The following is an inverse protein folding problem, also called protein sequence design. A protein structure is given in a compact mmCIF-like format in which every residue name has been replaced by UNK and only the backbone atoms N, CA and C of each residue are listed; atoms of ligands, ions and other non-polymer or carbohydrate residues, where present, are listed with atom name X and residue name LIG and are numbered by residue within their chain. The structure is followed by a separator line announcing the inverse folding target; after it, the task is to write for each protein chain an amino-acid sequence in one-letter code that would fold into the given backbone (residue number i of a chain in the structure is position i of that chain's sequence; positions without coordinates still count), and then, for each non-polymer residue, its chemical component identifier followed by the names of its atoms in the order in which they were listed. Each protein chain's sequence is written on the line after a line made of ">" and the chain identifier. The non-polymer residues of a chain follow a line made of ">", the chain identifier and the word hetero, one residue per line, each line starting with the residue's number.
data_IF_275756002158
#
_entry.id   IF_275756002158
#
_cell.length_a   1.000
_cell.length_b   1.000
_cell.length_c   1.000
_cell.angle_alpha   90.00
_cell.angle_beta   90.00
_cell.angle_gamma   90.00
#
_symmetry.space_group_name_H-M   'P 1'
#
loop_
_entity.id
_entity.type
_entity.pdbx_description
1 polymer ?
#
# COMPACT_ATOMS: atom_id res chain seq x y z
N UNK A 1 -4.19 1.53 -13.74
CA UNK A 1 -4.98 1.42 -12.08
C UNK A 1 -5.32 -0.45 -12.48
N UNK A 2 -6.22 -0.68 -10.75
CA UNK A 2 -6.28 -2.13 -10.95
C UNK A 2 -5.35 -3.59 -10.92
N UNK A 3 -4.14 -2.97 -11.02
CA UNK A 3 -3.45 -4.55 -11.26
C UNK A 3 -3.54 -5.20 -9.63
N UNK A 4 -3.67 -4.88 -8.75
CA UNK A 4 -3.94 -5.15 -7.24
C UNK A 4 -2.77 -4.72 -6.08
N UNK A 5 -1.63 -3.70 -6.51
CA UNK A 5 -1.16 -2.92 -5.72
C UNK A 5 -1.44 -3.42 -4.02
N UNK A 6 -2.33 -2.48 -3.73
CA UNK A 6 -3.08 -2.23 -2.41
C UNK A 6 -3.05 -3.64 -1.85
N UNK A 7 -4.04 -4.83 -2.52
CA UNK A 7 -4.24 -5.97 -2.10
C UNK A 7 -2.86 -6.84 -2.10
N UNK A 8 -1.64 -6.90 -3.17
CA UNK A 8 -0.63 -7.61 -2.15
C UNK A 8 0.11 -6.37 -1.15
N UNK A 9 -0.03 -5.24 -0.96
CA UNK A 9 0.51 -4.48 0.03
C UNK A 9 0.09 -5.30 1.37
N UNK A 10 -1.48 -5.36 1.40
CA UNK A 10 -2.42 -5.88 2.11
C UNK A 10 -2.07 -7.53 2.70
N UNK A 11 -2.16 -8.08 1.71
CA UNK A 11 -1.13 -9.68 1.77
C UNK A 11 -0.08 -9.44 3.13
N UNK A 12 1.21 -8.70 2.38
CA UNK A 12 1.99 -8.81 3.31
C UNK A 12 1.89 -7.87 4.67
N UNK A 13 1.22 -7.01 4.45
CA UNK A 13 0.91 -6.39 6.09
C UNK A 13 0.35 -6.96 6.92
N UNK A 14 -1.03 -7.81 6.49
CA UNK A 14 -1.32 -8.72 7.28
C UNK A 14 -0.66 -10.13 7.40
N UNK A 15 0.33 -10.57 7.16
CA UNK A 15 1.09 -11.72 7.16
C UNK A 15 1.43 -11.94 9.09
N UNK A 16 1.61 -13.06 9.40
CA UNK A 16 2.06 -13.21 10.70
C UNK A 16 3.79 -12.79 10.96
N UNK A 17 4.72 -13.37 9.81
CA UNK A 17 5.60 -13.06 9.72
C UNK A 17 6.62 -11.47 9.99
N UNK A 18 5.44 -10.85 9.22
CA UNK A 18 5.88 -9.31 8.96
C UNK A 18 5.22 -8.54 10.44
N UNK A 19 3.92 -9.03 10.91
CA UNK A 19 3.46 -8.85 12.20
C UNK A 19 4.31 -9.36 13.84
N UNK A 20 4.87 -10.48 13.86
CA UNK A 20 5.74 -10.45 14.39
C UNK A 20 7.28 -10.14 14.55
N UNK A 21 7.61 -9.26 13.25
CA UNK A 21 8.84 -8.40 13.06
C UNK A 21 8.66 -7.30 13.72
N UNK A 22 7.48 -6.38 13.25
CA UNK A 22 7.55 -5.17 13.19
C UNK A 22 6.75 -4.95 14.79
N UNK A 23 7.47 -3.79 15.85
CA UNK A 23 6.47 -3.43 16.86
C UNK A 23 5.52 -2.47 16.71
N UNK A 24 5.91 -1.98 15.35
CA UNK A 24 4.46 -1.12 15.23
C UNK A 24 4.17 -1.11 13.95
N UNK A 25 2.90 -0.94 13.42
CA UNK A 25 3.10 -0.88 12.05
C UNK A 25 1.56 0.09 11.97
N UNK A 26 1.66 0.55 10.79
CA UNK A 26 0.50 1.87 10.23
C UNK A 26 0.68 1.99 8.72
N UNK A 27 -0.79 2.08 8.35
CA UNK A 27 -1.13 2.12 7.14
C UNK A 27 -2.07 3.73 6.89
N UNK A 28 -1.57 4.22 5.80
CA UNK A 28 -2.53 5.27 5.41
C UNK A 28 -2.79 5.51 3.95
N UNK A 29 -3.55 6.10 3.07
CA UNK A 29 -4.11 6.17 2.17
C UNK A 29 -3.62 7.65 1.79
N UNK A 30 -2.94 7.96 0.95
CA UNK A 30 -2.38 9.26 0.57
C UNK A 30 -3.68 10.10 -0.39
N UNK A 31 -4.43 10.79 0.13
CA UNK A 31 -5.34 11.84 -0.61
C UNK A 31 -4.55 12.46 -1.90
N UNK A 32 -5.13 12.70 -3.09
CA UNK A 32 -4.36 13.42 -4.54
C UNK A 32 -4.10 14.67 -3.76
N UNK A 33 -5.07 15.64 -2.91
CA UNK A 33 -4.24 17.19 -2.24
C UNK A 33 -3.21 16.91 -1.02
N UNK A 34 -2.10 16.44 -1.48
CA UNK A 34 -1.21 15.70 -0.69
C UNK A 34 -0.45 17.12 0.15
N UNK A 35 -0.91 17.25 1.41
CA UNK A 35 -0.40 17.75 2.66
C UNK A 35 0.40 17.00 3.85
N UNK A 36 1.63 17.82 4.12
CA UNK A 36 2.23 17.17 4.95
C UNK A 36 2.36 17.11 6.41
N UNK A 37 0.86 18.08 6.50
CA UNK A 37 0.85 17.95 8.05
C UNK A 37 -0.45 16.85 8.14
N UNK A 38 -1.27 16.82 7.27
CA UNK A 38 -2.57 16.24 7.25
C UNK A 38 -2.02 14.57 7.33
N UNK A 39 -0.93 14.55 6.52
CA UNK A 39 -0.42 13.24 6.44
C UNK A 39 0.08 12.69 7.46
N UNK A 40 0.78 13.51 8.33
CA UNK A 40 1.52 13.22 9.99
C UNK A 40 0.28 12.99 10.85
N UNK A 41 -0.90 13.53 10.55
CA UNK A 41 -1.40 13.83 11.29
C UNK A 41 -2.25 11.88 11.44
N UNK A 42 -2.59 11.76 9.99
CA UNK A 42 -3.50 10.25 9.60
C UNK A 42 -1.87 9.54 9.92
N UNK A 43 -0.63 9.12 10.09
CA UNK A 43 -0.31 7.95 10.39
C UNK A 43 -0.06 8.13 12.18
N UNK A 44 -0.12 9.61 12.63
CA UNK A 44 -0.11 9.45 14.18
C UNK A 44 -1.31 8.90 14.52
N UNK A 45 -2.69 9.00 14.13
CA UNK A 45 -3.66 8.65 14.41
C UNK A 45 -3.87 6.75 13.89
N UNK A 46 -3.46 6.59 12.66
CA UNK A 46 -3.03 5.14 12.55
C UNK A 46 -2.28 4.34 13.77
N UNK A 47 -1.52 4.67 14.58
CA UNK A 47 -0.25 4.38 15.55
C UNK A 47 -0.76 4.58 16.91
N UNK A 48 -1.31 5.67 17.23
CA UNK A 48 -1.94 6.26 18.19
C UNK A 48 -3.39 6.81 18.03
N UNK A 49 -4.34 5.89 17.90
CA UNK A 49 -5.92 6.31 17.35
C UNK A 49 -6.70 7.33 18.48
N UNK A 50 -6.14 7.64 19.68
CA UNK A 50 -6.69 8.12 21.19
C UNK A 50 -6.23 9.10 21.57
N UNK A 51 -5.26 9.84 20.68
CA UNK A 51 -4.84 11.01 20.65
C UNK A 51 -5.71 12.16 19.95
N UNK A 52 -5.65 13.34 20.85
CA UNK A 52 -6.74 14.10 20.35
C UNK A 52 -5.43 15.13 19.90
N UNK A 53 -5.47 15.29 18.61
CA UNK A 53 -4.41 16.31 17.54
C UNK A 53 -5.34 17.55 16.74
N UNK A 54 -5.96 17.30 16.94
CA UNK A 54 -7.01 18.72 16.26
C UNK A 54 -6.66 19.87 15.86
N UNK A 55 -5.72 20.22 17.42
CA UNK A 55 -5.20 22.02 17.28
C UNK A 55 -3.57 21.61 17.02
N UNK A 56 -2.97 20.53 16.57
CA UNK A 56 -1.69 20.74 16.31
C UNK A 56 -1.09 21.16 15.38
N UNK A 57 -0.23 22.29 15.42
CA UNK A 57 0.85 22.43 14.04
C UNK A 57 1.93 21.03 13.65
N UNK A 58 2.02 21.55 12.66
CA UNK A 58 2.92 20.11 11.58
C UNK A 58 4.14 19.92 12.75
N UNK A 59 4.93 21.03 13.38
CA UNK A 59 5.92 20.97 14.13
C UNK A 59 5.47 19.73 15.85
N UNK A 60 4.29 20.43 16.01
CA UNK A 60 3.86 19.35 17.08
C UNK A 60 3.48 17.85 16.43
N UNK A 61 3.01 17.73 15.41
CA UNK A 61 2.68 16.20 14.93
C UNK A 61 3.52 15.61 14.59
N UNK A 62 5.11 16.41 14.05
CA UNK A 62 6.06 15.44 14.09
C UNK A 62 6.78 15.28 15.19
N UNK A 63 6.76 16.26 15.93
CA UNK A 63 7.53 15.60 17.85
C UNK A 63 6.68 14.41 18.03
N UNK A 64 4.95 14.27 17.90
CA UNK A 64 4.54 13.05 18.77
C UNK A 64 4.95 11.74 18.15
N UNK A 65 4.62 11.89 16.63
CA UNK A 65 5.01 11.08 15.51
C UNK A 65 5.98 10.18 15.76
N UNK A 66 7.44 11.51 16.08
CA UNK A 66 8.99 10.64 16.51
C UNK A 66 8.90 9.92 18.15
N UNK A 67 8.34 10.81 18.75
CA UNK A 67 8.14 10.31 20.23
C UNK A 67 7.57 9.00 20.23
N UNK A 68 6.55 8.56 19.37
CA UNK A 68 5.71 7.10 19.22
C UNK A 68 6.86 6.01 18.33
N UNK A 69 7.74 6.81 17.38
CA UNK A 69 8.38 6.02 16.65
C UNK A 69 9.67 5.63 17.10
N UNK A 70 10.15 6.44 18.11
CA UNK A 70 11.73 6.47 19.01
C UNK A 70 11.82 5.09 19.44
N UNK A 71 12.37 4.54 19.29
CA UNK A 71 13.34 2.89 19.60
C UNK A 71 12.56 1.80 19.15
N UNK A 72 10.96 2.26 18.34
CA UNK A 72 10.11 0.95 17.96
C UNK A 72 11.15 1.31 16.24
N UNK A 73 11.09 -0.36 16.06
CA UNK A 73 11.04 -1.08 14.50
C UNK A 73 9.66 -1.32 13.98
N UNK A 74 9.43 -0.13 12.76
CA UNK A 74 8.26 0.26 12.13
C UNK A 74 7.81 -0.34 10.70
N UNK A 75 6.67 -0.77 10.72
CA UNK A 75 6.49 -1.18 9.48
C UNK A 75 5.41 0.08 8.89
N UNK A 76 5.71 1.01 7.69
CA UNK A 76 4.72 2.29 7.42
C UNK A 76 4.32 1.51 6.07
N UNK A 77 2.51 1.75 5.88
CA UNK A 77 2.70 1.78 4.02
C UNK A 77 1.63 3.31 4.20
N UNK A 78 1.77 3.57 2.98
CA UNK A 78 1.53 5.06 2.27
C UNK A 78 0.99 4.55 1.24
N UNK A 79 -0.37 4.27 0.78
CA UNK A 79 -0.98 3.71 -0.23
C UNK A 79 -1.88 4.93 -0.74
N UNK A 80 -1.61 4.66 -2.29
CA UNK A 80 -2.05 5.45 -3.63
C UNK A 80 -1.66 7.02 -3.74
N UNK A 81 0.11 6.46 -3.67
CA UNK A 81 0.68 7.97 -3.67
C UNK A 81 0.85 8.61 -5.07
N UNK A 82 0.46 10.03 -4.91
CA UNK A 82 0.90 10.94 -6.24
C UNK A 82 1.78 12.04 -6.16
N UNK A 83 1.98 11.87 -4.68
CA UNK A 83 2.59 13.51 -4.95
C UNK A 83 4.44 13.21 -5.33
N UNK A 84 4.80 14.05 -6.32
CA UNK A 84 6.01 13.94 -6.75
C UNK A 84 7.45 15.40 -6.37
N UNK A 85 6.62 15.93 -5.43
CA UNK A 85 7.67 16.95 -4.60
C UNK A 85 8.27 16.58 -3.66
N UNK A 86 9.77 16.12 -4.10
CA UNK A 86 10.64 15.55 -2.85
C UNK A 86 10.86 16.31 -2.15
N UNK A 87 10.75 18.17 -1.70
CA UNK A 87 11.20 18.71 -0.24
C UNK A 87 9.72 18.07 0.40
N UNK A 88 8.66 17.74 -0.15
CA UNK A 88 7.56 17.63 0.83
C UNK A 88 8.15 16.18 1.22
N UNK A 89 8.42 15.23 0.58
CA UNK A 89 8.78 13.92 1.46
C UNK A 89 10.02 13.93 2.42
N UNK A 90 10.96 15.02 2.11
CA UNK A 90 12.08 15.26 2.66
C UNK A 90 11.69 15.73 4.68
N UNK A 91 10.32 16.53 4.34
CA UNK A 91 9.79 17.17 5.30
C UNK A 91 9.06 15.93 5.83
N UNK A 92 8.12 15.49 5.29
CA UNK A 92 7.78 13.82 5.91
C UNK A 92 8.29 13.38 6.29
N UNK A 93 9.89 13.10 6.23
CA UNK A 93 10.41 11.49 6.65
C UNK A 93 10.90 12.34 7.90
N UNK A 94 11.20 13.63 8.30
CA UNK A 94 12.03 13.61 9.54
C UNK A 94 11.89 12.82 10.48
N UNK A 95 10.63 12.84 11.15
CA UNK A 95 10.15 11.92 12.68
C UNK A 95 10.88 10.40 11.92
N UNK A 96 10.52 10.01 11.16
CA UNK A 96 10.36 8.31 10.88
C UNK A 96 12.51 8.16 10.79
N UNK A 97 13.12 9.30 11.05
CA UNK A 97 14.62 8.81 11.52
C UNK A 97 14.79 8.42 12.80
N UNK A 98 13.88 8.65 14.00
CA UNK A 98 13.74 8.13 14.94
C UNK A 98 13.33 6.55 15.60
N UNK A 99 12.65 5.80 13.99
CA UNK A 99 12.52 4.59 14.41
C UNK A 99 13.80 3.93 14.73
N UNK A 100 13.98 2.15 14.95
CA UNK A 100 14.78 1.53 15.19
C UNK A 100 15.68 0.92 14.28
N UNK A 101 16.76 1.08 13.44
CA UNK A 101 17.37 -0.15 12.61
C UNK A 101 16.29 -1.31 12.02
N UNK A 102 15.73 -1.15 11.00
CA UNK A 102 15.51 -2.22 10.01
C UNK A 102 14.14 -1.65 9.50
N UNK A 103 13.73 -0.84 10.68
CA UNK A 103 12.25 0.06 9.94
C UNK A 103 12.16 -0.10 8.68
N UNK A 104 10.55 -0.44 8.04
CA UNK A 104 10.48 0.23 6.47
C UNK A 104 9.17 0.76 5.90
N UNK A 105 9.25 1.49 5.23
CA UNK A 105 8.24 2.24 4.53
C UNK A 105 7.41 1.43 3.22
N UNK A 106 6.78 1.25 2.78
CA UNK A 106 6.28 0.56 1.31
C UNK A 106 5.10 1.75 1.35
N UNK A 107 5.52 2.09 -0.27
CA UNK A 107 4.73 3.02 -0.71
C UNK A 107 3.98 2.24 -1.98
N UNK A 108 2.98 2.61 -2.31
CA UNK A 108 1.96 1.88 -3.75
C UNK A 108 2.05 3.30 -4.22
N UNK A 109 2.25 3.28 -5.84
CA UNK A 109 1.70 4.45 -6.34
C UNK A 109 1.47 3.63 -8.28
N UNK A 110 0.80 4.38 -8.94
CA UNK A 110 0.54 4.22 -10.08
C UNK A 110 1.81 5.19 -10.76
N UNK A 111 2.28 6.31 -10.20
CA UNK A 111 3.27 7.07 -11.04
C UNK A 111 4.49 6.60 -11.02
N UNK A 112 5.04 6.26 -12.20
CA UNK A 112 6.44 5.83 -11.82
C UNK A 112 7.22 7.06 -11.55
N UNK A 113 7.30 7.87 -11.60
CA UNK A 113 7.97 9.44 -11.37
C UNK A 113 8.10 9.30 -9.66
N UNK A 114 6.96 9.35 -9.38
CA UNK A 114 6.85 8.73 -7.70
C UNK A 114 8.01 7.71 -7.14
N UNK A 115 7.50 6.64 -7.72
CA UNK A 115 8.25 5.15 -7.40
C UNK A 115 10.23 5.71 -7.36
N UNK A 116 10.49 6.38 -8.64
CA UNK A 116 12.06 6.99 -9.05
C UNK A 116 12.13 7.84 -7.76
N UNK A 117 11.71 8.90 -7.33
CA UNK A 117 11.81 9.65 -6.12
C UNK A 117 11.64 9.03 -4.87
N UNK A 118 11.15 7.95 -4.39
CA UNK A 118 11.03 7.21 -3.34
C UNK A 118 11.71 5.59 -3.39
N UNK A 119 12.60 5.36 -4.42
CA UNK A 119 13.43 4.27 -4.39
C UNK A 119 14.35 4.81 -5.23
N UNK A 120 15.36 4.26 -4.73
CA UNK A 120 17.10 4.68 -5.25
C UNK A 120 17.05 3.24 -6.06
N UNK A 121 17.28 2.59 -5.79
CA UNK A 121 18.11 1.61 -5.93
C UNK A 121 16.32 0.13 -7.28
N UNK A 122 15.51 0.50 -6.94
CA UNK A 122 14.90 -0.34 -7.34
C UNK A 122 13.29 -0.65 -7.18
N UNK A 123 11.71 -0.05 -8.05
CA UNK A 123 10.95 0.37 -7.29
C UNK A 123 10.53 -1.56 -7.84
N UNK A 124 9.33 -2.42 -7.55
CA UNK A 124 8.66 -3.46 -7.60
C UNK A 124 7.69 -3.67 -8.74
N UNK A 125 7.55 -3.12 -9.77
CA UNK A 125 6.49 -3.09 -11.24
C UNK A 125 5.69 -4.53 -11.04
N UNK A 126 4.00 -4.09 -10.21
CA UNK A 126 3.73 -5.19 -10.56
C UNK A 126 2.67 -5.38 -11.75
N UNK A 127 2.98 -6.51 -12.22
CA UNK A 127 2.71 -6.66 -13.54
C UNK A 127 0.85 -7.65 -13.78
N UNK A 128 0.27 -7.35 -14.72
CA UNK A 128 -0.89 -7.57 -15.07
C UNK A 128 -0.80 -9.48 -14.73
N UNK A 129 -1.89 -9.76 -14.52
CA UNK A 129 -2.46 -11.23 -14.02
C UNK A 129 -2.74 -12.08 -15.95
N UNK A 130 -1.87 -13.58 -15.87
CA UNK A 130 -1.77 -14.04 -16.81
C UNK A 130 -3.28 -14.34 -16.77
N UNK A 131 -3.45 -15.13 -18.41
CA UNK A 131 -5.13 -15.31 -18.52
C UNK A 131 -5.55 -16.21 -18.24
N UNK A 132 -4.32 -17.52 -17.53
CA UNK A 132 -5.03 -18.49 -16.65
C UNK A 132 -5.42 -18.11 -15.03
N UNK A 133 -4.46 -17.13 -14.90
CA UNK A 133 -5.18 -16.20 -13.69
C UNK A 133 -6.02 -15.56 -13.56
N UNK A 134 -6.23 -15.09 -14.34
CA UNK A 134 -7.82 -14.27 -14.53
C UNK A 134 -9.06 -15.13 -14.32
N UNK A 135 -8.66 -16.13 -15.19
CA UNK A 135 -9.89 -17.13 -15.70
C UNK A 135 -9.94 -17.84 -14.23
N UNK A 136 -9.19 -18.03 -13.43
CA UNK A 136 -9.57 -18.23 -12.54
C UNK A 136 -9.93 -17.90 -10.93
N UNK A 137 -9.95 -16.93 -11.07
CA UNK A 137 -10.30 -15.56 -10.32
C UNK A 137 -11.71 -15.21 -10.89
N UNK A 138 -11.96 -15.25 -12.58
CA UNK A 138 -13.43 -14.66 -12.54
C UNK A 138 -14.15 -15.86 -12.40
N UNK A 139 -13.96 -17.58 -12.44
CA UNK A 139 -14.70 -18.38 -12.07
C UNK A 139 -14.80 -18.74 -10.83
N UNK A 140 -14.11 -18.43 -9.96
CA UNK A 140 -14.24 -18.32 -8.16
C UNK A 140 -15.29 -17.32 -7.98
N UNK A 141 -14.65 -15.71 -8.71
CA UNK A 141 -15.89 -14.91 -7.86
C UNK A 141 -17.47 -15.17 -9.31
N UNK A 142 -17.70 -15.70 -10.17
CA UNK A 142 -18.68 -16.28 -10.87
C UNK A 142 -19.43 -17.44 -10.41
N UNK A 143 -18.59 -18.59 -9.95
CA UNK A 143 -19.55 -19.66 -10.08
C UNK A 143 -18.57 -20.55 -8.65
N UNK A 144 -17.76 -20.05 -7.98
CA UNK A 144 -17.54 -20.36 -6.93
C UNK A 144 -16.58 -21.22 -7.28
N UNK A 145 -15.84 -21.84 -8.53
CA UNK A 145 -14.68 -22.85 -8.26
C UNK A 145 -13.55 -22.36 -8.99
N UNK A 146 -12.48 -23.12 -8.78
CA UNK A 146 -10.99 -22.45 -9.23
C UNK A 146 -10.90 -23.41 -11.04
N UNK A 147 -12.02 -23.49 -11.40
CA UNK A 147 -11.62 -23.97 -12.55
C UNK A 147 -13.07 -24.05 -13.57
N UNK A 148 -13.46 -24.58 -14.62
CA UNK A 148 -14.29 -24.73 -15.51
C UNK A 148 -14.77 -26.41 -15.89
N UNK A 149 -14.04 -27.00 -15.19
CA UNK A 149 -13.77 -28.68 -15.37
C UNK A 149 -15.33 -29.44 -15.57
N UNK A 150 -16.17 -28.60 -13.99
CA UNK A 150 -17.81 -29.16 -14.11
C UNK A 150 -18.48 -28.09 -15.30
N UNK A 151 -17.84 -26.98 -15.81
CA UNK A 151 -18.89 -26.06 -16.59
C UNK A 151 -18.14 -26.00 -17.83
N UNK A 152 -17.79 -27.18 -19.02
CA UNK A 152 -17.31 -26.89 -20.09
C UNK A 152 -17.97 -26.25 -21.09
N UNK A 153 -18.71 -26.13 -21.07
CA UNK A 153 -19.83 -25.39 -21.94
C UNK A 153 -19.44 -24.14 -22.10
N UNK A 154 -19.03 -23.34 -20.56
CA UNK A 154 -18.60 -22.08 -20.24
C UNK A 154 -17.27 -21.48 -21.14
N UNK A 155 -16.35 -22.94 -21.22
CA UNK A 155 -15.46 -22.78 -21.45
C UNK A 155 -14.45 -21.51 -22.15
N UNK A 156 -15.27 -21.73 -23.52
CA UNK A 156 -14.92 -20.81 -24.81
C UNK A 156 -15.37 -19.11 -24.61
N UNK A 157 -16.16 -19.00 -23.75
CA UNK A 157 -17.33 -17.83 -23.11
C UNK A 157 -16.48 -17.56 -22.18
N UNK A 158 -15.63 -18.08 -21.47
CA UNK A 158 -14.90 -17.71 -20.15
C UNK A 158 -13.27 -16.88 -20.17
N UNK A 159 -12.80 -17.59 -21.39
CA UNK A 159 -11.74 -17.48 -21.86
C UNK A 159 -11.59 -16.38 -22.57
N UNK A 160 -13.07 -15.96 -23.16
CA UNK A 160 -13.02 -14.94 -24.05
C UNK A 160 -13.38 -13.23 -23.38
N UNK A 161 -13.79 -13.82 -22.51
CA UNK A 161 -14.37 -12.67 -21.59
C UNK A 161 -12.90 -12.35 -20.89
N UNK A 162 -12.07 -13.20 -20.15
CA UNK A 162 -10.83 -12.75 -19.56
C UNK A 162 -9.92 -11.86 -20.30
N UNK A 163 -9.87 -12.20 -21.76
CA UNK A 163 -8.75 -12.03 -22.70
C UNK A 163 -9.03 -10.26 -23.17
N UNK A 164 -10.88 -9.82 -23.14
CA UNK A 164 -11.06 -8.53 -23.09
C UNK A 164 -10.73 -8.02 -21.63
N UNK A 165 -10.76 -8.53 -20.40
CA UNK A 165 -10.00 -7.75 -19.50
C UNK A 165 -8.77 -7.46 -19.27
N UNK A 166 -8.19 -8.07 -19.93
CA UNK A 166 -6.41 -7.89 -20.42
C UNK A 166 -5.61 -7.74 -19.12
N UNK A 167 -5.71 -8.77 -17.98
CA UNK A 167 -5.22 -8.96 -17.06
C UNK A 167 -5.10 -8.20 -16.04
N UNK A 168 -6.10 -7.42 -15.93
CA UNK A 168 -6.44 -6.46 -14.87
C UNK A 168 -7.71 -7.56 -13.92
N UNK A 169 -7.18 -7.32 -12.56
CA UNK A 169 -8.20 -8.72 -11.47
C UNK A 169 -9.54 -7.32 -11.17
N UNK A 170 -9.68 -6.21 -11.58
CA UNK A 170 -11.03 -5.50 -11.36
C UNK A 170 -11.43 -5.27 -12.18
#
# INVERSE_FOLDING_TARGET
>A
GGVGKTTLAQLVYNDKQVEDHFNLKAWTCVSDDFDVSRLTKSILLSIASDQNVDNHDLNKLQEELKKQLFGQKFLLVLDDVWNENYTDWVHLSLPFQAGAQGSKIVVTTRNEQVAKIMSLDQAYELKSLSTEDCLSVFTQHSLGTTDLSSHKSLEDIGKNIVIKCNGLPL
#
